data_IF_566852267999
#
_entry.id   IF_566852267999
#
_cell.length_a   1.000
_cell.length_b   1.000
_cell.length_c   1.000
_cell.angle_alpha   90.00
_cell.angle_beta   90.00
_cell.angle_gamma   90.00
#
_symmetry.space_group_name_H-M   'P 1'
#
loop_
_entity.id
_entity.type
_entity.pdbx_description
1 polymer ?
#
# COMPACT_ATOMS: atom_id res chain seq x y z
N UNK A 1 -26.89 8.17 -31.16
CA UNK A 1 -26.42 6.92 -31.15
C UNK A 1 -25.85 5.56 -30.68
N UNK A 2 -26.15 5.31 -29.91
CA UNK A 2 -25.45 4.85 -28.61
C UNK A 2 -24.51 3.79 -28.46
N UNK A 3 -22.96 4.05 -27.74
CA UNK A 3 -22.15 3.39 -27.56
C UNK A 3 -22.37 2.43 -26.96
N UNK A 4 -21.86 1.65 -27.63
CA UNK A 4 -22.10 0.01 -26.54
C UNK A 4 -20.81 -0.07 -25.95
N UNK A 5 -21.22 -0.60 -24.51
CA UNK A 5 -20.47 -1.20 -23.66
C UNK A 5 -19.74 -1.87 -23.87
N UNK A 6 -18.38 -1.77 -24.25
CA UNK A 6 -17.12 -3.97 -24.36
C UNK A 6 -16.87 -4.65 -23.60
N UNK A 7 -17.78 -5.46 -22.70
CA UNK A 7 -17.47 -6.44 -21.47
C UNK A 7 -16.41 -7.01 -21.33
N UNK A 8 -15.63 -7.11 -20.33
CA UNK A 8 -14.01 -7.77 -20.58
C UNK A 8 -13.91 -9.22 -20.95
N UNK A 9 -14.85 -10.14 -20.51
CA UNK A 9 -14.40 -11.26 -20.29
C UNK A 9 -14.67 -11.95 -21.35
N UNK A 10 -14.29 -12.07 -22.74
CA UNK A 10 -14.86 -12.72 -23.97
C UNK A 10 -13.26 -13.98 -24.06
N UNK A 11 -12.59 -14.39 -23.27
CA UNK A 11 -11.95 -15.67 -23.25
C UNK A 11 -11.48 -16.11 -22.24
N UNK A 12 -12.40 -17.20 -21.81
CA UNK A 12 -12.09 -18.28 -20.90
C UNK A 12 -12.16 -19.02 -21.79
N UNK A 13 -11.11 -20.44 -21.36
CA UNK A 13 -11.47 -22.08 -22.34
C UNK A 13 -12.80 -22.53 -22.12
N UNK A 14 -12.91 -23.64 -23.09
CA UNK A 14 -13.97 -23.79 -23.79
C UNK A 14 -15.21 -24.87 -22.24
N UNK A 15 -15.17 -24.20 -21.46
CA UNK A 15 -16.49 -24.33 -20.29
C UNK A 15 -17.08 -23.74 -20.61
N UNK A 16 -18.65 -23.61 -21.39
CA UNK A 16 -19.24 -23.19 -21.34
C UNK A 16 -20.39 -22.64 -19.85
N UNK A 17 -20.35 -22.23 -19.20
CA UNK A 17 -20.95 -21.79 -18.11
C UNK A 17 -22.46 -22.19 -18.65
N UNK A 18 -22.89 -23.19 -18.10
CA UNK A 18 -24.26 -23.79 -18.50
C UNK A 18 -25.24 -22.46 -18.64
N UNK A 19 -25.84 -21.88 -19.78
CA UNK A 19 -27.18 -21.02 -19.64
C UNK A 19 -28.06 -20.58 -18.82
N UNK A 20 -28.28 -21.94 -18.25
CA UNK A 20 -28.99 -21.28 -16.83
C UNK A 20 -28.67 -20.95 -15.72
N UNK A 21 -27.26 -21.26 -15.64
CA UNK A 21 -26.31 -21.43 -14.80
C UNK A 21 -26.20 -19.38 -14.93
N UNK A 22 -25.75 -18.83 -15.62
CA UNK A 22 -25.40 -17.79 -16.23
C UNK A 22 -26.82 -16.76 -16.27
N UNK A 23 -27.83 -17.05 -16.70
CA UNK A 23 -29.27 -16.19 -16.58
C UNK A 23 -29.60 -16.27 -14.58
N UNK A 24 -29.36 -16.85 -14.01
CA UNK A 24 -29.41 -17.60 -12.65
C UNK A 24 -28.30 -16.11 -11.99
N UNK A 25 -27.40 -16.56 -12.30
CA UNK A 25 -26.15 -15.25 -12.14
C UNK A 25 -26.66 -13.87 -12.46
N UNK A 26 -26.81 -14.05 -13.56
CA UNK A 26 -27.74 -12.50 -14.16
C UNK A 26 -28.83 -11.94 -13.29
N UNK A 27 -29.20 -12.83 -12.81
CA UNK A 27 -31.38 -12.69 -12.01
C UNK A 27 -30.81 -12.35 -10.77
N UNK A 28 -29.52 -13.20 -10.04
CA UNK A 28 -29.24 -12.85 -8.32
C UNK A 28 -28.23 -11.93 -8.54
N UNK A 29 -27.35 -11.26 -9.19
CA UNK A 29 -26.02 -10.92 -9.14
C UNK A 29 -25.95 -9.62 -7.91
N UNK A 30 -26.82 -9.26 -7.69
CA UNK A 30 -27.06 -7.73 -6.73
C UNK A 30 -27.17 -8.74 -5.64
N UNK A 31 -27.94 -9.72 -5.04
CA UNK A 31 -27.84 -10.68 -4.12
C UNK A 31 -26.68 -11.25 -3.66
N UNK A 32 -26.50 -11.88 -4.74
CA UNK A 32 -24.63 -12.20 -4.51
C UNK A 32 -23.88 -11.58 -4.27
N UNK A 33 -23.53 -10.41 -4.59
CA UNK A 33 -22.89 -9.45 -4.72
C UNK A 33 -22.71 -9.04 -3.07
N UNK A 34 -23.76 -8.46 -2.56
CA UNK A 34 -23.92 -8.56 -0.94
C UNK A 34 -24.08 -9.27 -0.17
N UNK A 35 -23.96 -10.30 -0.69
CA UNK A 35 -23.77 -11.33 0.83
C UNK A 35 -22.23 -11.87 0.58
N UNK A 36 -21.68 -11.99 -0.70
CA UNK A 36 -19.94 -12.00 -0.64
C UNK A 36 -19.43 -10.35 0.01
N UNK A 37 -19.62 -9.46 0.16
CA UNK A 37 -19.38 -8.14 0.43
C UNK A 37 -19.51 -8.16 2.28
N UNK A 38 -20.68 -8.56 2.32
CA UNK A 38 -21.18 -9.00 3.53
C UNK A 38 -20.23 -9.82 4.64
N UNK A 39 -20.04 -11.03 4.40
CA UNK A 39 -19.00 -12.05 4.85
C UNK A 39 -17.68 -11.47 4.93
N UNK A 40 -16.86 -10.47 3.58
CA UNK A 40 -15.83 -9.59 3.94
C UNK A 40 -15.78 -8.32 4.59
N UNK A 41 -16.67 -8.15 5.08
CA UNK A 41 -16.72 -6.67 6.25
C UNK A 41 -17.62 -6.96 7.03
N UNK A 42 -16.89 -6.83 8.00
CA UNK A 42 -17.31 -6.75 9.32
C UNK A 42 -18.04 -5.12 9.68
N UNK A 43 -18.95 -4.62 10.85
CA UNK A 43 -19.68 -4.12 11.26
C UNK A 43 -18.46 -2.57 11.25
N UNK A 44 -17.39 -2.76 11.34
CA UNK A 44 -16.25 -1.91 11.80
C UNK A 44 -15.68 -1.39 10.55
N UNK A 45 -15.39 -2.28 9.76
CA UNK A 45 -15.17 -1.61 8.42
C UNK A 45 -15.67 -1.54 7.42
N UNK A 46 -16.95 -1.39 7.78
CA UNK A 46 -18.23 -0.79 7.20
C UNK A 46 -18.23 0.64 7.24
N UNK A 47 -18.18 1.41 8.49
CA UNK A 47 -18.09 1.97 9.19
C UNK A 47 -16.62 2.79 8.85
N UNK A 48 -15.58 2.70 8.29
CA UNK A 48 -14.03 2.90 7.80
C UNK A 48 -14.76 3.20 6.41
N UNK A 49 -15.24 2.06 5.99
CA UNK A 49 -15.74 2.45 4.82
C UNK A 49 -16.57 3.77 4.17
N UNK A 50 -17.79 3.67 4.95
CA UNK A 50 -18.30 4.32 4.73
C UNK A 50 -17.66 6.02 4.87
N UNK A 51 -17.09 6.13 6.15
CA UNK A 51 -16.34 7.24 6.32
C UNK A 51 -15.41 7.78 5.13
N UNK A 52 -14.86 6.51 4.28
CA UNK A 52 -14.05 7.29 2.75
C UNK A 52 -15.38 7.76 1.62
N UNK A 53 -15.74 6.95 1.77
CA UNK A 53 -16.88 7.09 0.45
C UNK A 53 -17.54 8.01 0.47
N UNK A 54 -18.51 8.57 2.16
CA UNK A 54 -19.37 9.67 1.94
C UNK A 54 -18.37 11.02 2.75
N UNK A 55 -17.08 10.98 2.65
CA UNK A 55 -16.30 12.31 2.98
C UNK A 55 -16.66 13.37 2.12
N UNK A 56 -16.94 14.36 2.75
CA UNK A 56 -17.56 15.79 2.32
C UNK A 56 -16.13 16.00 0.82
N UNK A 57 -16.64 16.05 -0.39
CA UNK A 57 -15.56 16.71 -1.52
C UNK A 57 -15.00 17.65 -1.38
N UNK A 58 -13.98 17.92 -1.78
CA UNK A 58 -13.12 19.25 -1.91
C UNK A 58 -14.05 20.12 -2.38
N UNK A 59 -14.26 19.42 -3.95
CA UNK A 59 -14.97 20.41 -5.05
C UNK A 59 -16.51 20.51 -5.09
N UNK A 60 -17.04 20.39 -4.19
CA UNK A 60 -18.56 20.85 -4.08
C UNK A 60 -18.86 21.55 -3.25
N UNK A 61 -17.81 21.98 -2.22
CA UNK A 61 -17.80 23.35 -1.24
C UNK A 61 -16.83 24.45 -1.48
N UNK A 62 -17.08 25.17 -2.27
CA UNK A 62 -16.38 26.12 -1.95
C UNK A 62 -15.84 27.31 -1.24
N UNK A 63 -16.98 27.37 0.04
CA UNK A 63 -16.20 27.63 1.44
C UNK A 63 -15.70 27.04 2.05
N UNK A 64 -14.53 27.45 2.14
CA UNK A 64 -13.34 26.49 3.44
C UNK A 64 -14.01 26.18 5.16
N UNK A 65 -14.98 27.35 5.42
CA UNK A 65 -15.76 26.98 6.38
C UNK A 65 -16.61 26.24 6.84
N UNK A 66 -17.78 26.30 5.54
CA UNK A 66 -18.21 25.23 5.62
C UNK A 66 -17.87 23.64 5.06
N UNK A 67 -16.73 23.41 4.45
CA UNK A 67 -16.06 22.58 4.00
C UNK A 67 -15.59 21.76 5.61
N UNK A 68 -15.19 22.89 6.43
CA UNK A 68 -14.44 22.41 8.21
C UNK A 68 -15.40 21.85 8.83
N UNK A 69 -16.52 22.75 9.00
CA UNK A 69 -17.89 22.56 9.45
C UNK A 69 -18.45 20.72 9.10
N UNK A 70 -18.58 20.64 7.66
CA UNK A 70 -19.46 19.45 7.17
C UNK A 70 -18.23 17.97 7.23
N UNK A 71 -16.98 18.40 7.45
CA UNK A 71 -15.71 17.41 8.09
C UNK A 71 -15.86 16.84 9.11
N UNK A 72 -16.26 18.15 10.02
CA UNK A 72 -16.12 17.67 11.31
C UNK A 72 -17.36 17.15 11.90
N UNK A 73 -18.43 17.43 11.16
CA UNK A 73 -19.83 16.59 11.83
C UNK A 73 -19.74 15.28 10.67
N UNK A 74 -18.85 15.02 10.22
CA UNK A 74 -18.61 13.79 9.30
C UNK A 74 -18.20 12.34 10.09
N UNK A 75 -16.52 12.87 10.78
CA UNK A 75 -16.00 12.71 11.54
C UNK A 75 -16.55 12.34 12.96
N UNK A 76 -17.08 12.82 13.90
CA UNK A 76 -18.51 12.98 14.98
C UNK A 76 -19.26 11.50 14.04
N UNK A 77 -20.00 11.83 13.01
CA UNK A 77 -20.96 10.68 12.88
C UNK A 77 -20.12 9.31 12.89
N UNK A 78 -19.08 9.16 12.39
CA UNK A 78 -17.88 8.22 12.46
C UNK A 78 -17.62 7.30 13.25
N UNK A 79 -17.20 8.56 14.84
CA UNK A 79 -16.64 8.04 15.59
C UNK A 79 -17.51 7.22 16.65
N UNK A 80 -19.22 7.76 16.16
CA UNK A 80 -20.02 7.38 17.40
C UNK A 80 -20.75 6.25 16.45
N UNK A 81 -20.16 5.39 14.73
CA UNK A 81 -21.10 4.42 14.55
C UNK A 81 -22.25 4.86 13.94
N UNK A 82 -22.25 6.19 13.28
CA UNK A 82 -23.70 6.47 12.90
C UNK A 82 -23.84 7.04 11.33
N UNK A 83 -22.59 6.22 10.28
CA UNK A 83 -22.96 6.29 9.37
C UNK A 83 -23.76 4.91 8.58
N UNK A 84 -24.53 5.42 7.42
CA UNK A 84 -25.46 4.55 7.02
C UNK A 84 -24.59 2.77 6.32
N UNK A 85 -25.71 2.09 6.47
CA UNK A 85 -25.28 0.66 6.38
C UNK A 85 -25.71 -0.03 5.16
N UNK A 86 -24.71 0.10 4.05
CA UNK A 86 -25.43 -0.43 2.51
C UNK A 86 -26.32 -1.63 2.70
N UNK A 87 -26.18 -2.21 3.32
CA UNK A 87 -26.79 -3.90 3.10
C UNK A 87 -27.83 -3.83 4.02
N UNK A 88 -28.22 -2.91 4.81
CA UNK A 88 -29.47 -2.64 6.08
C UNK A 88 -30.45 -1.31 5.13
N UNK A 89 -29.98 -0.80 4.74
CA UNK A 89 -30.53 0.40 3.59
C UNK A 89 -31.11 0.18 2.03
N UNK A 90 -30.51 -0.96 1.62
CA UNK A 90 -31.17 -1.72 0.16
C UNK A 90 -29.97 -0.50 -0.90
N UNK A 91 -28.93 -0.08 -0.49
CA UNK A 91 -29.04 1.43 -1.28
C UNK A 91 -27.91 0.07 -2.11
N UNK A 92 -28.24 -0.14 -3.83
CA UNK A 92 -27.39 -0.64 -4.43
C UNK A 92 -26.22 0.51 -4.84
N UNK A 93 -26.29 1.59 -5.08
CA UNK A 93 -25.25 2.56 -5.38
C UNK A 93 -24.15 2.29 -4.55
N UNK A 94 -24.36 2.39 -2.90
CA UNK A 94 -22.82 2.39 -2.21
C UNK A 94 -22.87 0.98 -2.49
N UNK A 95 -23.57 0.24 -2.65
CA UNK A 95 -22.99 -1.49 -2.27
C UNK A 95 -22.02 -1.71 -3.49
N UNK A 96 -22.49 -0.59 -4.65
CA UNK A 96 -21.69 -0.83 -6.10
C UNK A 96 -20.11 0.15 -5.70
N UNK A 97 -20.25 0.96 -4.72
CA UNK A 97 -18.96 2.15 -4.65
C UNK A 97 -18.15 1.18 -3.56
N UNK A 98 -18.69 -0.09 -2.65
CA UNK A 98 -18.13 -0.59 -1.64
C UNK A 98 -17.17 -1.50 -2.31
N UNK A 99 -17.81 -2.31 -3.59
CA UNK A 99 -17.29 -3.40 -4.17
C UNK A 99 -16.05 -2.65 -5.00
N UNK A 100 -16.11 -1.57 -5.37
CA UNK A 100 -15.24 -1.16 -6.24
C UNK A 100 -14.09 -0.81 -5.28
N UNK A 101 -14.55 -0.14 -3.95
CA UNK A 101 -13.11 -0.19 -2.91
C UNK A 101 -12.53 -1.27 -2.39
N UNK A 102 -13.36 -2.05 -2.47
CA UNK A 102 -12.98 -3.85 -2.27
C UNK A 102 -11.77 -4.10 -2.92
N UNK A 103 -12.13 -4.47 -3.98
CA UNK A 103 -11.78 -4.44 -5.82
C UNK A 103 -10.54 -3.90 -5.81
N UNK A 104 -10.26 -2.27 -5.53
CA UNK A 104 -9.45 -1.44 -5.61
C UNK A 104 -8.07 -1.85 -4.25
N UNK A 105 -8.81 -2.59 -2.89
CA UNK A 105 -7.44 -2.56 -1.83
C UNK A 105 -7.13 -3.54 -2.37
N UNK A 106 -8.11 -5.30 -2.30
CA UNK A 106 -7.73 -6.18 -2.50
C UNK A 106 -6.29 -6.20 -4.13
N UNK A 107 -6.65 -5.79 -5.30
CA UNK A 107 -5.46 -5.46 -5.89
C UNK A 107 -4.27 -4.80 -5.37
N UNK A 108 -4.11 -4.13 -4.47
CA UNK A 108 -2.95 -3.36 -3.55
C UNK A 108 -2.39 -4.80 -2.47
N UNK A 109 -3.40 -4.93 -2.42
CA UNK A 109 -2.85 -6.27 -1.16
C UNK A 109 -2.76 -7.16 -2.04
N UNK A 110 -2.78 -7.93 -3.13
CA UNK A 110 -2.04 -8.88 -4.52
C UNK A 110 -0.77 -8.10 -4.31
N UNK A 111 -0.51 -6.98 -4.76
CA UNK A 111 0.33 -6.40 -5.03
C UNK A 111 1.23 -6.38 -3.96
N UNK A 112 1.01 -6.14 -2.61
CA UNK A 112 1.83 -5.86 -1.44
C UNK A 112 2.25 -7.45 -0.95
N UNK A 113 1.48 -8.14 -1.31
CA UNK A 113 1.41 -9.72 -0.54
C UNK A 113 2.39 -10.19 -1.61
N UNK A 114 2.76 -9.87 -3.29
CA UNK A 114 3.58 -10.42 -3.80
C UNK A 114 5.26 -10.06 -3.61
N UNK A 115 5.04 -8.51 -3.14
CA UNK A 115 6.38 -8.33 -2.92
C UNK A 115 7.18 -8.53 -1.92
N UNK A 116 5.91 -8.64 -0.41
CA UNK A 116 6.70 -9.04 1.00
C UNK A 116 7.07 -10.35 0.98
N UNK A 117 6.97 -11.13 0.15
CA UNK A 117 7.02 -12.78 0.33
C UNK A 117 7.98 -13.20 -1.12
N UNK A 118 8.39 -11.64 -1.31
CA UNK A 118 9.28 -12.07 -2.70
C UNK A 118 10.90 -12.64 -2.48
N UNK A 119 11.60 -13.44 -3.13
CA UNK A 119 12.87 -13.91 -2.30
C UNK A 119 13.89 -12.90 -1.90
N UNK A 120 14.19 -11.40 -2.99
CA UNK A 120 14.46 -10.68 -3.35
C UNK A 120 13.50 -9.12 -3.50
N UNK A 121 12.92 -8.97 -1.95
CA UNK A 121 12.02 -7.65 -2.01
C UNK A 121 12.11 -6.42 -2.92
N UNK A 122 13.66 -5.80 -2.89
CA UNK A 122 13.82 -4.63 -3.52
C UNK A 122 13.48 -4.38 -5.01
N UNK A 123 13.84 -5.55 -5.81
CA UNK A 123 13.59 -5.55 -7.12
C UNK A 123 12.32 -5.78 -7.36
N UNK A 124 11.05 -6.17 -6.55
CA UNK A 124 9.90 -6.46 -6.88
C UNK A 124 8.96 -5.32 -6.46
N UNK A 125 9.73 -4.75 -5.93
CA UNK A 125 9.19 -2.85 -4.97
C UNK A 125 9.36 -2.08 -6.06
N UNK A 126 10.11 -2.51 -7.34
CA UNK A 126 10.43 -1.66 -8.31
C UNK A 126 9.35 -1.66 -8.91
N UNK A 127 8.99 -2.55 -8.87
CA UNK A 127 7.17 -3.55 -10.03
C UNK A 127 6.36 -2.74 -9.10
N UNK A 128 5.29 -2.15 -10.24
CA UNK A 128 4.23 -1.58 -10.27
C UNK A 128 2.58 -3.02 -10.24
N UNK A 129 1.94 -2.76 -9.76
CA UNK A 129 0.76 -3.41 -10.17
C UNK A 129 0.05 -2.75 -11.37
N UNK A 130 -0.34 -3.79 -11.95
CA UNK A 130 -1.00 -3.39 -13.85
C UNK A 130 -2.76 -3.34 -12.96
N UNK A 131 -3.22 -2.17 -13.33
CA UNK A 131 -4.65 -1.50 -12.89
C UNK A 131 -5.19 -2.27 -14.23
N UNK A 132 -5.38 -2.45 -15.75
CA UNK A 132 -5.85 -2.45 -16.49
C UNK A 132 -6.72 -4.47 -16.60
N UNK A 133 -8.06 -4.22 -16.55
CA UNK A 133 -8.74 -5.70 -17.13
C UNK A 133 -8.36 -6.44 -17.37
N UNK A 134 -7.41 -6.64 -18.05
CA UNK A 134 -7.41 -7.61 -19.37
C UNK A 134 -6.76 -8.72 -19.73
N UNK A 135 -6.03 -9.31 -18.44
CA UNK A 135 -5.20 -10.02 -18.63
C UNK A 135 -5.72 -11.07 -16.63
N UNK A 136 -6.55 -12.04 -17.40
CA UNK A 136 -6.63 -12.99 -16.54
C UNK A 136 -5.45 -13.51 -15.67
N UNK A 137 -4.38 -13.33 -15.66
CA UNK A 137 -3.14 -13.20 -14.71
C UNK A 137 -2.64 -12.18 -14.75
N UNK A 138 -2.93 -11.43 -13.41
CA UNK A 138 -2.12 -10.11 -13.10
C UNK A 138 -0.81 -10.12 -12.77
N UNK A 139 -0.05 -8.92 -13.19
CA UNK A 139 1.11 -9.55 -13.32
C UNK A 139 2.29 -8.05 -12.40
N UNK A 140 2.97 -7.98 -11.62
CA UNK A 140 4.13 -6.83 -11.77
C UNK A 140 4.42 -6.51 -12.84
N UNK A 141 4.51 -5.08 -13.22
CA UNK A 141 5.16 -4.63 -14.18
C UNK A 141 6.10 -3.54 -14.26
N UNK A 142 7.36 -3.76 -14.87
CA UNK A 142 8.48 -2.34 -15.06
C UNK A 142 8.19 -2.20 -16.78
N UNK A 143 8.07 -0.70 -16.48
CA UNK A 143 8.16 0.15 -18.21
C UNK A 143 7.32 -0.81 -19.15
N UNK A 144 6.70 -1.57 -18.59
CA UNK A 144 5.56 -2.33 -19.51
C UNK A 144 6.05 -3.93 -19.22
N UNK A 145 7.01 -4.69 -18.88
CA UNK A 145 7.89 -5.55 -18.99
C UNK A 145 7.33 -6.45 -17.81
N UNK A 146 6.36 -7.30 -18.13
CA UNK A 146 5.68 -8.17 -17.33
C UNK A 146 6.87 -8.93 -16.29
N UNK A 147 6.93 -8.97 -14.87
CA UNK A 147 7.93 -9.79 -14.09
C UNK A 147 7.37 -10.95 -13.60
N UNK A 148 6.89 -10.44 -12.30
CA UNK A 148 6.29 -11.69 -11.24
C UNK A 148 4.72 -11.19 -11.47
N UNK A 149 4.28 -12.79 -11.89
CA UNK A 149 2.74 -13.07 -11.52
C UNK A 149 2.09 -12.30 -10.03
N UNK A 150 1.04 -11.80 -10.41
CA UNK A 150 0.93 -11.28 -9.01
C UNK A 150 0.04 -12.29 -8.08
N UNK A 151 0.12 -12.26 -7.18
CA UNK A 151 -0.31 -12.99 -6.18
C UNK A 151 -2.40 -12.88 -5.76
N UNK A 152 -2.31 -14.20 -5.70
CA UNK A 152 -4.44 -14.26 -5.62
C UNK A 152 -4.88 -13.93 -4.24
N UNK A 153 -5.53 -13.32 -3.89
CA UNK A 153 -6.41 -13.11 -2.77
C UNK A 153 -6.82 -14.01 -2.40
N UNK A 154 -7.34 -15.12 -3.03
CA UNK A 154 -8.14 -16.39 -2.59
C UNK A 154 -6.54 -17.26 -1.83
N UNK A 155 -5.86 -17.18 -1.92
CA UNK A 155 -5.06 -18.05 -1.39
C UNK A 155 -4.57 -17.66 0.26
N UNK A 156 -5.26 -16.25 0.57
CA UNK A 156 -5.41 -15.66 2.10
C UNK A 156 -6.31 -16.65 2.99
N UNK A 157 -6.11 -16.73 4.01
CA UNK A 157 -7.71 -16.98 5.07
C UNK A 157 -8.42 -15.82 4.72
N UNK A 158 -9.47 -15.68 5.23
CA UNK A 158 -10.61 -15.25 5.47
C UNK A 158 -10.14 -13.73 6.46
N UNK A 159 -9.31 -14.64 7.61
CA UNK A 159 -8.78 -13.52 9.20
C UNK A 159 -8.07 -12.90 8.31
N UNK A 160 -7.26 -13.18 7.47
CA UNK A 160 -5.58 -12.48 7.11
C UNK A 160 -6.11 -11.50 6.26
N UNK A 161 -7.36 -11.73 5.08
CA UNK A 161 -7.43 -10.82 4.35
C UNK A 161 -8.32 -9.64 4.79
N UNK A 162 -8.92 -9.82 5.85
CA UNK A 162 -9.93 -8.85 6.78
C UNK A 162 -8.75 -7.97 7.28
N UNK A 163 -7.92 -8.51 7.88
CA UNK A 163 -6.59 -7.47 8.71
C UNK A 163 -5.86 -6.80 7.30
N UNK A 164 -6.01 -6.99 6.33
CA UNK A 164 -5.02 -6.28 5.22
C UNK A 164 -6.46 -5.10 5.03
N UNK A 165 -7.78 -5.86 4.41
CA UNK A 165 -8.89 -4.66 3.89
C UNK A 165 -8.98 -3.70 4.97
N UNK A 166 -8.94 -4.16 5.87
CA UNK A 166 -9.26 -3.15 7.30
C UNK A 166 -7.72 -2.38 7.36
N UNK A 167 -6.52 -2.58 7.58
CA UNK A 167 -5.40 -1.82 7.62
C UNK A 167 -5.48 -0.49 6.19
N UNK A 168 -5.86 -1.15 4.96
CA UNK A 168 -5.82 -0.12 3.83
C UNK A 168 -7.45 0.93 4.01
N UNK A 169 -8.40 0.45 4.62
CA UNK A 169 -9.01 1.29 5.28
C UNK A 169 -8.74 2.37 6.01
N UNK A 170 -8.31 1.91 7.52
CA UNK A 170 -7.83 2.60 8.27
C UNK A 170 -7.11 3.59 7.47
N UNK A 171 -5.92 3.21 6.79
CA UNK A 171 -4.93 4.00 6.00
C UNK A 171 -5.36 5.40 5.52
N UNK A 172 -6.63 4.89 4.45
CA UNK A 172 -7.35 6.10 3.61
C UNK A 172 -8.01 6.39 4.29
N UNK A 173 -8.42 6.47 5.39
CA UNK A 173 -9.38 7.22 6.55
C UNK A 173 -8.07 8.63 7.26
N UNK A 174 -7.05 8.27 7.50
CA UNK A 174 -6.33 8.98 7.86
C UNK A 174 -6.11 9.76 6.82
N UNK A 175 -5.73 9.48 5.26
CA UNK A 175 -5.43 10.71 4.38
C UNK A 175 -6.11 11.38 4.39
N UNK A 176 -7.80 11.08 4.82
CA UNK A 176 -8.93 12.05 4.32
C UNK A 176 -8.52 13.18 5.53
N UNK A 177 -8.04 12.41 6.59
CA UNK A 177 -7.90 13.95 7.76
C UNK A 177 -6.29 14.24 7.67
N UNK A 178 -5.61 13.91 6.74
CA UNK A 178 -3.99 14.18 6.82
C UNK A 178 -3.92 15.50 6.91
N UNK A 179 -4.58 16.45 7.28
CA UNK A 179 -4.05 18.16 7.74
C UNK A 179 -4.92 18.82 8.64
N UNK A 180 -5.48 18.04 9.40
CA UNK A 180 -5.73 18.07 11.22
C UNK A 180 -7.09 19.17 10.77
N UNK A 181 -7.82 19.42 9.82
CA UNK A 181 -8.78 20.50 9.64
C UNK A 181 -9.58 19.85 9.55
N UNK A 182 -10.24 18.85 10.18
CA UNK A 182 -11.58 17.95 9.97
C UNK A 182 -11.49 17.16 12.20
N UNK A 183 -10.62 17.45 12.20
CA UNK A 183 -10.71 16.62 13.33
C UNK A 183 -11.52 17.46 14.84
N UNK A 184 -11.93 17.25 15.03
CA UNK A 184 -12.82 17.77 16.49
C UNK A 184 -12.26 17.76 17.89
N UNK A 185 -11.61 18.63 18.49
CA UNK A 185 -10.98 18.67 19.36
C UNK A 185 -11.55 17.80 20.64
N UNK A 186 -13.09 17.36 20.56
CA UNK A 186 -13.72 16.54 21.14
C UNK A 186 -14.05 15.10 20.97
N UNK A 187 -13.11 14.76 19.75
CA UNK A 187 -13.96 13.21 19.17
C UNK A 187 -13.34 12.36 19.77
N UNK A 188 -14.08 11.40 20.53
CA UNK A 188 -14.30 10.07 20.16
C UNK A 188 -13.03 9.34 20.16
N UNK A 189 -12.17 8.91 20.45
CA UNK A 189 -10.82 8.21 19.38
C UNK A 189 -11.26 6.80 19.64
N UNK A 190 -11.02 5.81 18.68
CA UNK A 190 -11.49 4.60 18.40
C UNK A 190 -10.31 3.91 18.99
N UNK A 191 -10.67 2.71 19.73
CA UNK A 191 -9.83 2.19 20.17
C UNK A 191 -9.11 1.14 19.00
N UNK A 192 -7.93 0.77 18.64
CA UNK A 192 -7.36 -0.19 18.02
C UNK A 192 -6.19 -0.70 19.18
N UNK A 193 -5.96 -2.13 18.68
CA UNK A 193 -5.12 -3.01 19.10
C UNK A 193 -3.27 -2.15 18.29
N UNK A 194 -2.22 -3.21 19.40
CA UNK A 194 -1.15 -2.39 18.43
C UNK A 194 -0.74 -3.10 17.16
N UNK A 195 -1.30 -4.23 17.16
CA UNK A 195 -0.38 -5.38 15.64
C UNK A 195 -1.52 -3.99 14.67
N UNK A 196 -3.03 -3.84 14.84
CA UNK A 196 -3.47 -3.07 14.02
C UNK A 196 -2.99 -1.54 13.75
N UNK A 197 -2.43 -1.09 14.64
CA UNK A 197 -1.76 0.12 14.50
C UNK A 197 -0.31 -0.02 13.30
N UNK A 198 0.48 -1.35 14.13
CA UNK A 198 1.06 -1.74 13.12
C UNK A 198 1.01 -2.35 11.70
N UNK A 199 0.11 -2.69 11.35
CA UNK A 199 -0.45 -3.16 9.98
C UNK A 199 -0.60 -2.01 9.69
N UNK A 200 -0.99 -1.11 9.73
CA UNK A 200 -1.48 0.60 8.88
C UNK A 200 -0.62 0.73 8.71
N UNK A 201 1.23 1.03 9.92
CA UNK A 201 2.18 1.38 9.43
C UNK A 201 3.16 0.69 8.22
N UNK A 202 2.63 -0.65 8.01
CA UNK A 202 2.72 -1.43 6.71
C UNK A 202 2.21 -1.07 6.01
N UNK A 203 1.12 -0.81 5.87
CA UNK A 203 0.08 -0.33 4.56
C UNK A 203 0.95 1.01 4.06
N UNK A 204 1.11 2.10 4.95
CA UNK A 204 1.73 3.17 4.66
C UNK A 204 3.13 3.40 4.12
N UNK A 205 3.76 2.43 4.76
CA UNK A 205 5.57 2.16 4.39
C UNK A 205 5.43 1.11 3.01
N UNK A 206 3.97 0.46 2.40
CA UNK A 206 3.93 -0.24 0.90
C UNK A 206 3.55 1.20 -0.02
N UNK A 207 2.32 2.01 0.87
CA UNK A 207 2.16 3.00 -0.22
C UNK A 207 3.39 3.90 -0.66
N UNK A 208 4.34 4.20 0.71
CA UNK A 208 5.53 5.06 0.28
C UNK A 208 6.32 4.21 -1.11
N UNK A 209 6.70 3.16 -0.77
CA UNK A 209 7.26 2.26 -1.73
C UNK A 209 6.64 2.24 -3.47
N UNK A 210 5.20 2.53 -3.18
CA UNK A 210 4.84 2.67 -4.88
C UNK A 210 4.85 3.81 -5.26
N UNK A 211 4.83 4.69 -4.47
CA UNK A 211 5.24 6.20 -5.35
C UNK A 211 6.93 6.25 -5.69
N UNK A 212 7.66 5.63 -4.62
CA UNK A 212 9.23 5.27 -5.35
C UNK A 212 9.57 4.19 -6.30
N UNK A 213 8.69 3.31 -6.62
CA UNK A 213 8.42 2.96 -7.73
C UNK A 213 7.90 3.60 -8.80
N UNK A 214 7.22 4.15 -8.66
CA UNK A 214 6.72 5.54 -10.30
C UNK A 214 7.85 6.29 -10.27
N UNK A 215 8.02 6.97 -8.99
CA UNK A 215 9.39 7.57 -9.34
C UNK A 215 10.95 7.12 -10.29
N UNK A 216 11.11 5.98 -9.44
CA UNK A 216 12.17 4.86 -9.86
C UNK A 216 11.63 4.94 -11.69
N UNK A 217 10.32 4.41 -12.23
CA UNK A 217 10.44 3.87 -13.36
C UNK A 217 10.42 5.44 -14.37
N UNK A 218 9.59 6.69 -14.03
CA UNK A 218 9.84 7.53 -14.62
C UNK A 218 11.02 8.26 -14.94
N UNK A 219 12.45 8.32 -13.96
CA UNK A 219 13.44 8.38 -14.11
C UNK A 219 14.05 7.20 -14.69
N UNK A 220 15.34 7.23 -15.15
CA UNK A 220 16.48 6.58 -16.13
C UNK A 220 17.28 5.11 -14.95
N UNK A 221 15.98 5.04 -14.01
CA UNK A 221 16.08 3.74 -13.47
C UNK A 221 15.74 2.29 -14.19
N UNK A 222 17.35 1.64 -14.27
CA UNK A 222 17.35 0.46 -15.15
C UNK A 222 16.93 -0.92 -13.75
N UNK A 223 16.03 -1.62 -14.75
CA UNK A 223 16.38 -2.95 -13.86
C UNK A 223 17.36 -3.73 -13.57
N UNK A 224 18.30 -4.12 -12.27
CA UNK A 224 18.91 -4.97 -12.27
C UNK A 224 19.39 -6.40 -13.63
N UNK A 225 20.05 -6.37 -14.39
CA UNK A 225 19.60 -7.50 -15.23
C UNK A 225 20.09 -8.90 -14.14
N UNK A 226 18.97 -9.49 -13.81
CA UNK A 226 18.84 -10.23 -12.92
C UNK A 226 17.28 -10.78 -12.76
N UNK A 227 16.86 -11.65 -13.49
CA UNK A 227 16.00 -12.17 -13.87
C UNK A 227 16.73 -13.59 -13.99
N UNK A 228 18.17 -13.53 -13.98
CA UNK A 228 19.29 -14.91 -13.80
C UNK A 228 19.45 -14.79 -12.31
N UNK A 229 19.02 -16.43 -12.16
CA UNK A 229 19.50 -16.85 -10.72
C UNK A 229 20.65 -16.02 -10.01
N UNK A 230 20.44 -15.54 -8.73
CA UNK A 230 21.41 -15.15 -8.20
C UNK A 230 22.68 -16.17 -8.06
N UNK A 231 23.60 -15.63 -9.02
CA UNK A 231 25.15 -15.95 -8.96
C UNK A 231 26.11 -14.97 -8.11
N UNK A 232 26.41 -15.76 -6.72
CA UNK A 232 27.18 -15.03 -5.80
C UNK A 232 28.38 -14.24 -6.30
N UNK A 233 28.16 -13.44 -7.52
CA UNK A 233 28.32 -12.43 -7.87
C UNK A 233 27.41 -11.09 -7.82
N UNK A 234 26.71 -10.94 -8.08
CA UNK A 234 25.83 -9.93 -7.65
C UNK A 234 25.93 -9.15 -5.85
N UNK A 235 26.08 -10.27 -5.44
CA UNK A 235 27.22 -10.33 -4.08
C UNK A 235 27.98 -8.79 -4.11
N UNK A 236 28.30 -9.02 -5.12
CA UNK A 236 30.03 -7.61 -4.79
C UNK A 236 29.36 -6.24 -5.80
N UNK A 237 28.47 -6.41 -6.30
CA UNK A 237 28.27 -5.11 -6.90
C UNK A 237 26.97 -4.12 -6.73
N UNK A 238 26.13 -4.51 -5.68
CA UNK A 238 25.21 -3.21 -5.33
C UNK A 238 25.40 -3.61 -3.59
N UNK A 239 25.31 -2.15 -2.90
CA UNK A 239 25.41 -1.85 -1.63
C UNK A 239 24.47 -2.68 -0.61
N UNK A 240 24.89 -3.15 0.05
CA UNK A 240 24.40 -4.80 1.24
C UNK A 240 23.06 -3.59 1.60
N UNK A 241 22.50 -2.62 1.88
CA UNK A 241 21.57 -2.16 2.45
C UNK A 241 20.30 -2.18 1.03
N UNK A 242 20.67 -1.83 -0.01
CA UNK A 242 19.84 -2.08 -1.13
C UNK A 242 19.24 -3.62 -1.92
N UNK A 243 20.28 -4.25 -0.99
CA UNK A 243 19.92 -6.05 -1.50
C UNK A 243 18.77 -6.38 -0.42
N UNK A 244 18.37 -5.78 0.81
CA UNK A 244 17.55 -5.91 1.97
C UNK A 244 16.07 -4.96 2.14
N UNK A 245 15.97 -3.90 1.32
CA UNK A 245 15.30 -2.94 1.42
C UNK A 245 15.17 -1.86 0.27
N UNK A 246 13.75 -1.61 0.26
CA UNK A 246 13.25 -0.87 -0.70
C UNK A 246 13.92 0.67 -0.05
N UNK A 247 14.29 1.81 -0.20
CA UNK A 247 14.35 3.28 -0.43
C UNK A 247 13.82 3.60 -1.16
N UNK A 248 12.33 4.29 -1.06
CA UNK A 248 11.83 5.30 -2.15
C UNK A 248 12.64 6.43 -2.30
N UNK A 249 13.49 6.97 -1.53
CA UNK A 249 13.93 8.15 -1.52
C UNK A 249 14.96 8.20 -2.36
N UNK A 250 15.55 7.32 -2.59
CA UNK A 250 17.24 6.97 -3.38
C UNK A 250 16.44 7.27 -4.99
N UNK A 251 15.34 7.25 -5.47
CA UNK A 251 14.73 7.52 -6.87
C UNK A 251 14.07 8.97 -7.28
N UNK A 252 13.98 9.74 -6.61
CA UNK A 252 13.44 11.15 -5.85
C UNK A 252 14.47 12.32 -5.84
N UNK A 253 15.81 12.37 -6.22
CA UNK A 253 16.63 12.98 -6.10
C UNK A 253 16.64 14.53 -6.86
N UNK A 254 15.66 14.78 -7.77
CA UNK A 254 15.14 15.95 -8.49
C UNK A 254 14.46 16.50 -7.54
N UNK A 255 13.29 15.60 -6.47
CA UNK A 255 12.58 15.91 -5.67
C UNK A 255 12.86 16.59 -4.41
N UNK A 256 14.39 16.24 -4.00
CA UNK A 256 14.48 16.57 -2.73
C UNK A 256 15.40 17.74 -3.38
N UNK A 257 15.94 18.17 -4.52
CA UNK A 257 16.39 19.79 -4.55
C UNK A 257 15.17 20.91 -4.69
N UNK A 258 13.88 20.02 -4.95
CA UNK A 258 13.03 21.07 -4.90
C UNK A 258 12.14 21.62 -3.50
N UNK A 259 13.02 21.31 -2.43
CA UNK A 259 12.58 21.23 -1.21
C UNK A 259 13.68 21.57 -0.57
N UNK A 260 13.10 22.87 0.09
CA UNK A 260 14.06 23.63 1.22
C UNK A 260 14.75 23.30 2.44
N UNK A 261 14.43 22.39 2.73
CA UNK A 261 14.73 21.31 3.95
C UNK A 261 15.01 20.15 3.86
N UNK A 262 15.93 19.62 4.52
CA UNK A 262 16.94 18.38 4.32
C UNK A 262 16.03 17.26 4.87
N UNK A 263 15.64 16.40 4.19
CA UNK A 263 15.92 15.23 4.77
C UNK A 263 13.81 14.27 5.17
N UNK A 264 13.75 14.59 3.98
CA UNK A 264 12.34 14.50 4.23
C UNK A 264 11.70 13.51 2.83
N UNK A 265 11.19 12.47 4.33
CA UNK A 265 10.82 10.81 3.34
C UNK A 265 9.20 11.38 2.15
N UNK A 266 10.32 11.37 0.85
CA UNK A 266 9.47 11.74 -0.31
C UNK A 266 8.05 11.21 -0.55
N UNK A 267 8.41 9.56 -0.09
CA UNK A 267 7.46 8.29 -0.39
C UNK A 267 6.28 9.08 0.90
N UNK A 268 6.20 9.19 1.90
CA UNK A 268 5.25 9.67 3.28
C UNK A 268 4.67 11.19 2.60
N UNK A 269 5.23 12.05 2.21
CA UNK A 269 4.65 13.07 1.81
C UNK A 269 3.53 12.82 0.54
N UNK A 270 3.46 11.86 -0.17
CA UNK A 270 2.77 11.23 -1.43
C UNK A 270 1.80 10.24 -0.77
N UNK A 271 2.12 10.01 0.17
CA UNK A 271 1.57 8.72 0.96
C UNK A 271 0.08 9.36 1.45
N UNK A 272 0.28 10.87 2.04
CA UNK A 272 -1.41 11.32 2.16
C UNK A 272 -2.07 11.99 1.16
N UNK A 273 -1.81 11.56 0.11
CA UNK A 273 -3.19 11.60 -0.90
C UNK A 273 -3.77 10.74 -0.77
N UNK A 274 -4.03 9.73 -0.28
CA UNK A 274 -4.84 8.62 -0.36
C UNK A 274 -4.93 7.98 -1.64
N UNK A 275 -5.55 6.60 -1.20
CA UNK A 275 -6.14 5.75 -2.42
C UNK A 275 -6.45 5.91 -3.40
N UNK A 276 -7.03 7.01 -3.25
CA UNK A 276 -7.91 6.95 -4.57
C UNK A 276 -6.76 7.91 -5.97
N UNK A 277 -6.10 8.77 -5.04
CA UNK A 277 -4.77 9.52 -5.74
C UNK A 277 -3.95 8.32 -6.28
N UNK A 278 -3.47 7.29 -6.04
CA UNK A 278 -2.46 6.19 -5.92
C UNK A 278 -3.06 5.85 -7.21
N UNK A 279 -4.53 5.03 -7.01
CA UNK A 279 -4.87 4.49 -8.24
C UNK A 279 -4.87 5.17 -9.17
N UNK A 280 -5.53 6.43 -9.69
CA UNK A 280 -5.28 7.59 -10.61
C UNK A 280 -3.65 7.49 -10.98
N UNK A 281 -2.89 7.76 -10.82
CA UNK A 281 -1.79 7.11 -11.00
C UNK A 281 -1.25 6.13 -11.54
N UNK A 282 -1.21 5.24 -10.91
CA UNK A 282 -1.43 3.39 -11.08
C UNK A 282 -2.43 3.15 -12.77
N UNK A 283 -2.89 4.08 -13.39
CA UNK A 283 -3.29 3.97 -14.35
C UNK A 283 -2.51 4.58 -15.80
N UNK A 284 -1.07 5.38 -15.26
CA UNK A 284 -0.65 5.71 -16.66
C UNK A 284 0.40 4.59 -16.99
N UNK A 285 0.55 4.40 -18.67
CA UNK A 285 1.03 3.13 -19.05
C UNK A 285 2.21 3.47 -18.78
N UNK A 286 3.33 2.93 -17.73
CA UNK A 286 4.45 3.02 -17.53
C UNK A 286 5.45 2.34 -18.76
N UNK A 287 4.48 1.73 -19.82
CA UNK A 287 5.20 1.11 -21.14
C UNK A 287 5.80 2.09 -22.14
N UNK A 288 4.90 3.22 -21.90
CA UNK A 288 5.05 4.78 -22.82
C UNK A 288 6.10 5.84 -22.10
N UNK A 289 6.97 6.25 -23.16
CA UNK A 289 8.08 6.98 -22.63
C UNK A 289 6.98 8.61 -22.59
N UNK A 290 6.09 9.19 -23.00
CA UNK A 290 5.14 10.21 -22.85
C UNK A 290 4.45 10.32 -22.19
N UNK A 291 3.43 9.08 -21.47
CA UNK A 291 2.84 8.75 -20.32
C UNK A 291 3.75 8.73 -18.62
N UNK A 292 4.65 8.00 -19.49
CA UNK A 292 5.72 8.15 -17.73
C UNK A 292 6.84 9.87 -17.67
N UNK A 293 6.78 10.88 -18.81
CA UNK A 293 7.25 12.03 -18.38
C UNK A 293 5.71 12.68 -18.07
N UNK A 294 4.93 12.93 -18.63
CA UNK A 294 3.39 13.17 -18.26
C UNK A 294 3.26 13.04 -16.63
N UNK A 295 3.47 12.19 -16.18
CA UNK A 295 3.34 11.33 -14.63
C UNK A 295 4.39 11.57 -13.98
N UNK A 296 5.71 12.40 -14.32
CA UNK A 296 6.75 12.85 -13.36
C UNK A 296 6.53 14.15 -13.24
N UNK A 297 6.26 15.05 -14.45
CA UNK A 297 5.64 16.40 -14.55
C UNK A 297 4.65 16.25 -13.46
N UNK A 298 3.53 15.27 -13.32
CA UNK A 298 2.33 15.95 -12.73
C UNK A 298 2.88 15.76 -11.02
N UNK A 299 3.81 14.63 -10.65
CA UNK A 299 4.31 13.82 -9.83
C UNK A 299 5.18 15.23 -8.92
N UNK A 300 5.96 16.05 -9.78
CA UNK A 300 6.67 17.23 -9.72
C UNK A 300 5.61 18.86 -9.19
N UNK A 301 4.51 18.88 -10.13
CA UNK A 301 3.94 20.01 -9.66
C UNK A 301 2.74 19.55 -8.47
N UNK A 302 2.43 18.26 -7.87
CA UNK A 302 1.71 18.07 -6.98
C UNK A 302 2.93 18.24 -6.06
N UNK A 303 4.10 17.86 -5.76
CA UNK A 303 5.06 18.59 -4.76
C UNK A 303 5.16 19.50 -4.73
N UNK A 304 5.79 20.50 -5.89
CA UNK A 304 5.58 21.85 -5.98
C UNK A 304 4.73 22.45 -4.85
N UNK A 305 3.34 22.46 -5.50
CA UNK A 305 2.25 23.16 -5.44
C UNK A 305 1.20 22.96 -4.63
N UNK A 306 1.25 21.64 -4.39
CA UNK A 306 0.16 20.49 -3.43
C UNK A 306 0.48 20.97 -1.94
N UNK A 307 1.49 21.18 -1.33
CA UNK A 307 1.76 21.27 -0.14
C UNK A 307 1.62 20.00 0.69
N UNK A 308 2.32 18.37 -0.01
CA UNK A 308 2.10 17.13 0.69
C UNK A 308 2.53 17.52 2.17
N UNK A 309 1.93 17.22 3.35
CA UNK A 309 2.14 17.14 4.42
C UNK A 309 3.28 16.36 4.75
N UNK A 310 4.03 16.99 4.83
CA UNK A 310 5.55 16.25 5.65
C UNK A 310 5.46 16.77 7.10
N UNK A 311 4.82 17.58 7.52
CA UNK A 311 4.86 18.30 8.96
C UNK A 311 5.11 17.07 9.94
N UNK A 312 4.36 16.48 10.04
CA UNK A 312 4.06 15.43 11.24
C UNK A 312 4.33 13.96 10.62
N UNK A 313 4.38 12.92 11.12
CA UNK A 313 5.03 11.51 11.24
C UNK A 313 3.34 11.15 10.75
N UNK A 314 3.30 9.71 10.15
CA UNK A 314 2.03 9.09 9.86
C UNK A 314 0.93 8.89 11.21
N UNK A 315 2.27 8.54 12.50
CA UNK A 315 1.60 8.79 13.78
C UNK A 315 0.58 9.48 14.50
N UNK A 316 1.23 10.68 14.17
CA UNK A 316 0.27 11.85 14.55
C UNK A 316 -1.31 11.86 13.93
N UNK A 317 -1.02 12.07 12.83
CA UNK A 317 -2.53 11.26 11.77
C UNK A 317 -3.05 10.57 12.73
N UNK A 318 -2.93 9.26 13.02
CA UNK A 318 -2.98 8.29 13.58
C UNK A 318 -3.55 8.55 15.12
N UNK A 319 -3.06 9.04 15.96
CA UNK A 319 -3.57 9.52 17.29
C UNK A 319 -4.63 9.96 17.56
N UNK A 320 -4.88 11.77 16.19
CA UNK A 320 -6.24 11.92 16.23
C UNK A 320 -7.11 11.30 16.00
N UNK A 321 -7.13 10.01 15.15
CA UNK A 321 -8.31 9.45 15.34
C UNK A 321 -9.04 8.00 15.83
N UNK A 322 -7.34 7.82 16.35
CA UNK A 322 -7.44 6.46 17.39
C UNK A 322 -6.42 6.24 18.92
N UNK A 323 -7.23 5.59 19.52
CA UNK A 323 -6.38 5.08 20.73
C UNK A 323 -5.52 4.18 21.07
N UNK A 324 -4.54 3.70 20.91
CA UNK A 324 -3.34 2.53 21.25
C UNK A 324 -4.17 2.13 22.45
N UNK A 325 -4.39 0.75 22.98
CA UNK A 325 -4.21 0.37 24.40
C UNK A 325 -2.93 -1.21 24.46
N UNK A 326 -2.43 -1.48 25.17
CA UNK A 326 -1.99 -2.03 25.43
C UNK A 326 -2.76 -3.92 25.70
N UNK A 327 -4.09 -3.50 26.03
CA UNK A 327 -4.21 -5.26 26.02
C UNK A 327 -5.79 -4.88 25.36
N UNK A 328 -5.57 -4.48 23.92
CA UNK A 328 -7.68 -4.31 23.39
C UNK A 328 -7.26 -6.42 22.80
N UNK A 329 -8.40 -6.51 23.47
CA UNK A 329 -8.54 -7.93 23.73
C UNK A 329 -9.36 -8.44 22.87
N UNK A 330 -10.03 -7.78 22.27
CA UNK A 330 -11.46 -7.76 21.05
C UNK A 330 -10.37 -7.43 19.43
N UNK A 331 -9.18 -7.32 19.39
CA UNK A 331 -8.45 -7.21 17.83
C UNK A 331 -8.16 -8.90 17.83
N UNK A 332 -8.22 -8.79 16.18
CA UNK A 332 -7.33 -10.06 16.01
C UNK A 332 -5.96 -9.57 15.59
N UNK A 333 -5.84 -10.42 16.39
CA UNK A 333 -4.00 -10.15 16.26
C UNK A 333 -3.42 -11.73 15.70
N UNK A 334 -2.49 -11.06 15.19
CA UNK A 334 -1.33 -12.45 14.28
C UNK A 334 -0.81 -13.18 14.73
N UNK A 335 -0.76 -14.32 14.53
CA UNK A 335 0.05 -15.04 15.74
C UNK A 335 1.71 -15.14 15.06
N UNK A 336 2.03 -14.72 13.97
CA UNK A 336 3.23 -14.17 13.47
C UNK A 336 3.51 -12.27 13.92
N UNK A 337 2.32 -11.35 14.69
CA UNK A 337 2.30 -10.59 15.10
C UNK A 337 2.85 -10.84 16.27
N UNK A 338 2.55 -12.16 17.31
CA UNK A 338 2.76 -12.69 18.53
C UNK A 338 4.04 -12.65 18.80
N UNK A 339 4.71 -13.33 17.54
CA UNK A 339 6.18 -14.21 17.48
C UNK A 339 7.25 -13.55 17.41
N UNK A 340 7.16 -12.17 15.96
CA UNK A 340 8.02 -11.49 16.33
C UNK A 340 7.98 -9.73 16.16
N UNK A 341 6.90 -9.74 16.86
CA UNK A 341 6.93 -8.19 17.26
C UNK A 341 8.16 -7.15 17.33
N UNK A 342 8.19 -6.48 16.70
CA UNK A 342 9.18 -5.84 16.28
C UNK A 342 8.96 -4.35 16.90
N UNK A 343 10.39 -4.15 17.21
CA UNK A 343 10.46 -2.85 18.26
C UNK A 343 11.20 -1.63 16.95
N UNK A 344 9.98 -0.30 16.78
CA UNK A 344 10.00 1.14 16.27
C UNK A 344 11.30 1.69 16.51
N UNK A 345 12.57 1.20 17.73
CA UNK A 345 13.52 1.57 17.95
C UNK A 345 14.45 1.50 17.03
N UNK A 346 13.96 -0.27 16.50
CA UNK A 346 15.08 -0.82 15.55
C UNK A 346 14.75 -0.09 13.76
N UNK A 347 15.15 0.77 13.55
CA UNK A 347 14.56 1.40 12.29
C UNK A 347 14.67 0.78 11.17
N UNK A 348 16.11 -0.14 11.15
CA UNK A 348 15.64 -0.65 9.66
C UNK A 348 15.13 -1.96 9.72
N UNK A 349 15.33 -2.53 10.74
CA UNK A 349 14.58 -3.93 11.00
C UNK A 349 12.90 -3.74 11.12
N UNK A 350 12.88 -2.79 11.85
CA UNK A 350 11.16 -2.55 11.68
C UNK A 350 10.66 -1.94 10.32
N UNK A 351 11.81 -1.34 10.01
CA UNK A 351 11.01 -0.98 8.41
C UNK A 351 11.21 -2.45 7.49
N UNK A 352 12.04 -3.21 7.40
CA UNK A 352 12.52 -4.31 6.77
C UNK A 352 11.29 -5.67 6.84
N UNK A 353 11.16 -5.04 8.53
CA UNK A 353 9.24 -6.33 8.56
C UNK A 353 8.19 -5.73 8.10
N UNK A 354 8.17 -4.23 8.23
CA UNK A 354 6.92 -3.71 7.08
C UNK A 354 7.38 -3.83 5.96
N UNK A 355 7.87 -3.98 5.06
CA UNK A 355 8.09 -4.78 3.48
C UNK A 355 7.70 -6.03 3.48
N UNK A 356 7.61 -6.72 4.27
CA UNK A 356 7.44 -8.08 4.38
C UNK A 356 6.21 -8.32 4.91
N UNK A 357 5.62 -7.30 5.71
CA UNK A 357 4.16 -7.34 5.74
C UNK A 357 3.95 -8.67 6.88
N UNK A 358 4.73 -8.84 7.66
CA UNK A 358 4.81 -10.08 8.52
C UNK A 358 3.33 -9.97 9.57
N UNK A 359 2.74 -8.67 10.20
CA UNK A 359 1.72 -8.38 11.35
C UNK A 359 0.13 -8.97 10.81
N UNK A 360 0.20 -9.55 9.24
CA UNK A 360 -0.97 -10.12 8.90
C UNK A 360 -1.20 -10.83 8.47
N UNK A 361 0.08 -11.72 8.81
CA UNK A 361 -0.39 -13.41 8.41
C UNK A 361 -0.58 -14.06 9.35
N UNK A 362 -1.00 -15.28 9.59
CA UNK A 362 -1.20 -16.06 10.95
C UNK A 362 -0.42 -17.30 10.97
N UNK A 363 0.59 -17.30 9.77
CA UNK A 363 2.00 -18.54 10.12
C UNK A 363 3.05 -18.15 9.42
N UNK A 364 4.02 -19.15 9.05
CA UNK A 364 5.19 -18.85 7.95
C UNK A 364 5.00 -19.53 6.75
N UNK A 365 3.23 -19.81 6.62
CA UNK A 365 3.69 -20.58 4.71
C UNK A 365 4.02 -19.78 3.53
N UNK A 366 4.27 -18.30 3.48
CA UNK A 366 4.66 -17.26 2.85
C UNK A 366 5.88 -17.17 3.07
N UNK A 367 7.19 -17.66 4.31
CA UNK A 367 8.18 -17.01 4.35
C UNK A 367 8.71 -18.66 4.31
N UNK A 368 9.56 -19.07 3.34
CA UNK A 368 10.19 -20.35 3.56
C UNK A 368 11.00 -20.10 4.39
N UNK A 369 11.83 -21.44 4.61
CA UNK A 369 13.24 -21.94 5.94
C UNK A 369 14.45 -20.86 5.63
N UNK A 370 14.55 -19.84 6.74
CA UNK A 370 15.67 -18.84 6.62
C UNK A 370 16.79 -19.36 6.19
N UNK A 371 17.46 -18.96 5.37
CA UNK A 371 18.82 -19.26 4.98
C UNK A 371 20.15 -18.02 5.68
N UNK A 372 20.68 -19.10 6.33
CA UNK A 372 22.10 -18.08 7.42
C UNK A 372 22.41 -17.06 6.65
N UNK A 373 22.43 -16.61 5.58
CA UNK A 373 23.01 -15.82 4.71
C UNK A 373 21.81 -14.41 4.11
N UNK A 374 20.69 -14.74 3.88
CA UNK A 374 19.92 -13.97 3.85
C UNK A 374 18.34 -14.14 4.96
N UNK A 375 18.30 -13.75 5.73
CA UNK A 375 17.13 -13.99 6.54
C UNK A 375 15.67 -13.27 6.60
N UNK A 376 15.22 -13.41 6.35
CA UNK A 376 13.89 -12.77 5.85
C UNK A 376 13.88 -11.45 6.88
N UNK A 377 13.70 -12.35 8.41
CA UNK A 377 13.78 -11.27 9.46
C UNK A 377 15.18 -11.00 10.24
N UNK A 378 16.06 -10.54 9.30
CA UNK A 378 17.39 -10.61 10.13
C UNK A 378 17.29 -9.86 11.50
N UNK A 379 18.75 -10.72 12.63
CA UNK A 379 18.41 -9.87 13.60
C UNK A 379 19.45 -8.47 13.38
N UNK A 380 19.03 -8.14 14.68
CA UNK A 380 19.95 -6.45 14.80
C UNK A 380 21.50 -7.02 14.97
N UNK A 381 22.18 -8.22 15.31
CA UNK A 381 23.25 -8.41 15.05
C UNK A 381 23.47 -8.49 13.25
N UNK A 382 23.24 -9.41 12.85
CA UNK A 382 23.16 -9.81 11.51
C UNK A 382 23.02 -8.50 10.29
N UNK A 383 22.53 -7.62 11.14
CA UNK A 383 21.96 -5.97 10.32
C UNK A 383 23.61 -4.81 10.88
N UNK A 384 23.59 -5.24 12.25
CA UNK A 384 24.74 -4.49 12.42
C UNK A 384 26.31 -4.98 11.91
N UNK A 385 26.25 -6.47 11.87
CA UNK A 385 27.53 -7.17 10.83
C UNK A 385 27.51 -6.36 9.23
N UNK A 386 26.17 -6.31 8.84
CA UNK A 386 26.40 -5.83 7.50
C UNK A 386 26.75 -4.61 7.93
N UNK A 387 26.43 -3.52 8.19
CA UNK A 387 27.00 -2.49 8.39
C UNK A 387 28.27 -1.78 8.56
N UNK A 388 28.78 -3.24 9.15
CA UNK A 388 30.37 -3.19 9.66
C UNK A 388 31.31 -3.25 8.42
N UNK A 389 30.74 -4.37 7.81
CA UNK A 389 31.17 -4.99 6.30
C UNK A 389 31.42 -4.02 5.21
N UNK A 390 29.83 -2.51 5.27
CA UNK A 390 30.20 -1.48 4.84
C UNK A 390 31.31 -0.57 4.66
N UNK A 391 31.07 0.04 5.82
CA UNK A 391 32.14 0.79 6.37
C UNK A 391 33.34 0.15 5.68
N UNK A 392 33.94 -1.09 6.16
CA UNK A 392 35.17 -1.87 5.90
C UNK A 392 35.50 -1.64 3.97
N UNK A 393 34.28 -1.97 3.19
CA UNK A 393 34.50 -2.03 1.90
C UNK A 393 34.86 -0.48 1.51
N UNK A 394 34.43 0.30 2.40
CA UNK A 394 34.31 1.95 1.69
C UNK A 394 35.42 2.21 1.74
N UNK A 395 35.96 2.27 3.32
CA UNK A 395 37.37 2.53 3.96
C UNK A 395 38.69 2.00 2.33
N UNK A 396 38.20 0.58 2.41
CA UNK A 396 39.58 0.11 1.43
C UNK A 396 38.88 0.38 0.06
N UNK A 397 38.05 1.18 -0.43
CA UNK A 397 37.84 1.78 -1.81
C UNK A 397 38.35 2.74 -1.91
N UNK A 398 38.39 3.90 -0.90
CA UNK A 398 38.94 4.98 -0.60
C UNK A 398 40.53 5.18 -0.28
N UNK A 399 40.99 4.50 0.16
CA UNK A 399 42.29 4.00 0.42
C UNK A 399 43.00 3.75 -0.98
N UNK A 400 42.25 3.09 -1.93
CA UNK A 400 43.00 2.79 -3.21
C UNK A 400 43.06 3.52 -4.26
N UNK A 401 41.86 4.76 -3.64
CA UNK A 401 41.60 5.88 -4.86
C UNK A 401 42.96 6.66 -4.22
N UNK A 402 43.46 7.29 -2.93
CA UNK A 402 44.07 7.31 -2.58
C UNK A 402 45.74 7.25 -2.73
N UNK A 403 46.28 5.56 -3.17
CA UNK A 403 47.20 5.67 -3.45
C UNK A 403 47.53 5.40 -5.55
N UNK A 404 47.04 6.79 -5.57
CA UNK A 404 47.31 7.02 -7.04
C UNK A 404 47.72 8.32 -7.56
N UNK A 405 47.94 9.37 -6.52
CA UNK A 405 48.66 10.69 -6.36
C UNK A 405 50.31 10.70 -6.42
#
# INVERSE_FOLDING_TARGET
MELVETDPFTKLPPELPSPVLLQQYLAHKKSILRQVLAAEFDAEMIQYAMAILLFPNRRTCADKHQRKRLGRAHLRAWSKSQLPDPFEDDDDHLVGQLNKLHDQILLLVEDYVTKATAPFPPQEYLCLPKIQPLSTEGHLVFKGLKITPRFRSTNLTSSERKRFVKAFLVFDLLCKDSTFFYTPSNLRLRKISNAEFEAVGCVHSYVCSLYGAMLAQCNHADLPFAFATPTSLIRTYFPVPDALFFDASVYAPNLHLLSRDFGEDIGAGFSTLGLDRLIRFLRYDMAKPDERKALDKKLKEIWKYGNPSIAHPWEAYFHNLFATKQKYINGYESSLYNQLSLKPKEKLRYKLGQERAWVFFDDNRFYPQESAEQPTFPSERFLADQRAKKTFINDWFDNLRDDKD
#
